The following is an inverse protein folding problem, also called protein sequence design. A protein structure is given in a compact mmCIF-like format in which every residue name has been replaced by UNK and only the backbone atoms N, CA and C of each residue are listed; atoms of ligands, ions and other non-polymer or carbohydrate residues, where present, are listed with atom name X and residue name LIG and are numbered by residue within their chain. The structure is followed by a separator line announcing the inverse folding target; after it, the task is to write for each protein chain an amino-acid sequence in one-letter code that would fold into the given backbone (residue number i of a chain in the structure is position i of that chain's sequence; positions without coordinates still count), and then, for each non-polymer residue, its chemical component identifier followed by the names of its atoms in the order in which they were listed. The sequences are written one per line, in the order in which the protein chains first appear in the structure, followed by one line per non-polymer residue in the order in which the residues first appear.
data_IF_556685164090
#
_entry.id   IF_556685164090
#
_cell.length_a   1.000
_cell.length_b   1.000
_cell.length_c   1.000
_cell.angle_alpha   90.00
_cell.angle_beta   90.00
_cell.angle_gamma   90.00
#
_symmetry.space_group_name_H-M   'P 1'
#
loop_
_entity.id
_entity.type
_entity.pdbx_description
1 polymer ?
#
# COMPACT_ATOMS: atom_id res chain seq x y z
N UNK A 1 29.02 -23.63 -50.66
CA UNK A 1 29.01 -23.60 -48.83
C UNK A 1 27.83 -24.43 -48.82
N UNK A 2 27.93 -25.56 -48.09
CA UNK A 2 26.92 -26.46 -48.12
C UNK A 2 25.35 -26.05 -47.43
N UNK A 3 24.60 -26.12 -47.75
CA UNK A 3 23.20 -26.04 -47.10
C UNK A 3 23.59 -26.24 -45.22
N UNK A 4 23.94 -27.16 -44.91
CA UNK A 4 24.48 -27.74 -43.88
C UNK A 4 24.94 -26.51 -42.98
N UNK A 5 25.76 -25.44 -43.87
CA UNK A 5 26.31 -24.15 -43.20
C UNK A 5 25.63 -23.39 -42.72
N UNK A 6 24.37 -22.79 -43.62
CA UNK A 6 23.42 -21.82 -43.98
C UNK A 6 22.50 -22.08 -42.89
N UNK A 7 22.35 -23.53 -42.47
CA UNK A 7 21.41 -23.82 -41.45
C UNK A 7 21.93 -23.57 -40.14
N UNK A 8 23.24 -24.12 -40.42
CA UNK A 8 24.25 -23.88 -38.74
C UNK A 8 24.06 -22.45 -38.43
N UNK A 9 24.34 -21.37 -39.37
CA UNK A 9 24.23 -19.86 -39.26
C UNK A 9 23.02 -19.36 -38.69
N UNK A 10 22.06 -20.20 -39.36
CA UNK A 10 20.40 -19.65 -38.82
C UNK A 10 20.28 -19.97 -37.54
N UNK A 11 20.46 -21.36 -37.17
CA UNK A 11 20.11 -21.72 -36.04
C UNK A 11 20.92 -20.81 -34.89
N UNK A 12 22.23 -20.53 -35.09
CA UNK A 12 23.20 -19.64 -34.44
C UNK A 12 22.32 -18.16 -34.01
N UNK A 13 21.62 -17.77 -35.19
CA UNK A 13 21.32 -16.58 -35.27
C UNK A 13 19.89 -16.30 -34.30
N UNK A 14 19.10 -17.54 -34.30
CA UNK A 14 18.34 -17.79 -33.56
C UNK A 14 18.51 -17.58 -31.92
N UNK A 15 19.79 -18.52 -32.04
CA UNK A 15 20.03 -18.59 -30.68
C UNK A 15 20.52 -17.27 -29.57
N UNK A 16 21.24 -16.30 -30.70
CA UNK A 16 21.39 -15.09 -30.42
C UNK A 16 20.50 -14.05 -30.06
N UNK A 17 18.79 -14.51 -30.30
CA UNK A 17 18.07 -13.57 -29.93
C UNK A 17 17.29 -13.61 -28.92
N UNK A 18 17.63 -14.53 -27.77
CA UNK A 18 17.11 -14.35 -26.99
C UNK A 18 17.47 -13.12 -25.94
N UNK A 19 16.75 -11.74 -26.19
CA UNK A 19 17.05 -10.89 -25.78
C UNK A 19 16.04 -11.23 -24.22
N UNK A 20 16.96 -10.42 -23.21
CA UNK A 20 16.32 -10.65 -21.93
C UNK A 20 15.09 -9.86 -21.93
N UNK A 21 13.60 -10.52 -21.85
CA UNK A 21 12.30 -10.06 -21.49
C UNK A 21 12.33 -9.89 -20.05
N UNK A 22 13.35 -8.71 -19.38
CA UNK A 22 12.81 -7.80 -18.10
C UNK A 22 11.72 -7.94 -18.00
N UNK A 23 11.00 -8.41 -16.84
CA UNK A 23 9.31 -8.36 -16.48
C UNK A 23 9.62 -7.15 -15.74
N UNK A 24 8.93 -6.07 -15.75
CA UNK A 24 8.95 -4.95 -15.22
C UNK A 24 7.81 -4.93 -13.81
N UNK A 25 8.12 -5.66 -12.50
CA UNK A 25 7.75 -5.56 -11.68
C UNK A 25 7.34 -4.71 -11.01
N UNK A 26 6.20 -3.89 -11.02
CA UNK A 26 5.78 -2.82 -10.37
C UNK A 26 4.81 -3.00 -9.00
N UNK A 27 4.93 -2.36 -8.21
CA UNK A 27 4.85 -2.17 -7.01
C UNK A 27 5.48 -2.93 -5.63
N UNK A 28 6.80 -3.82 -6.25
CA UNK A 28 7.73 -4.67 -5.62
C UNK A 28 8.31 -3.83 -4.59
N UNK A 29 8.71 -2.98 -4.59
CA UNK A 29 9.27 -1.80 -3.82
C UNK A 29 8.89 -0.85 -3.27
N UNK A 30 7.88 0.01 -4.28
CA UNK A 30 7.39 0.75 -3.39
C UNK A 30 5.31 0.74 -3.89
N UNK A 31 4.85 0.37 -3.26
CA UNK A 31 3.45 -0.14 -3.61
C UNK A 31 2.66 1.65 -3.32
N UNK A 32 1.93 1.87 -4.52
CA UNK A 32 0.88 2.27 -5.16
C UNK A 32 -0.24 1.80 -4.47
N UNK A 33 -1.31 2.63 -3.87
CA UNK A 33 -2.46 2.66 -3.48
C UNK A 33 -3.86 3.50 -3.84
N UNK A 34 -4.70 3.58 -4.32
CA UNK A 34 -5.75 4.48 -4.75
C UNK A 34 -7.15 4.14 -3.10
N UNK A 35 -6.92 4.95 -2.34
CA UNK A 35 -8.49 4.71 -1.67
C UNK A 35 -9.38 5.58 -1.95
N UNK A 36 -11.10 5.48 -2.22
CA UNK A 36 -11.87 6.15 -2.59
C UNK A 36 -12.58 6.08 -1.85
N UNK A 37 -13.39 7.21 -0.91
CA UNK A 37 -14.58 7.15 -0.02
C UNK A 37 -15.98 8.22 -0.82
N UNK A 38 -17.12 7.24 -0.80
CA UNK A 38 -18.13 7.94 -1.46
C UNK A 38 -18.57 8.55 -0.51
N UNK A 39 -18.84 9.80 -0.63
CA UNK A 39 -19.75 11.03 -0.34
C UNK A 39 -20.87 10.84 -1.03
N UNK A 40 -21.63 11.34 -0.04
CA UNK A 40 -23.29 11.68 -0.83
C UNK A 40 -23.06 12.18 -2.18
N UNK A 41 -23.51 12.53 -3.84
CA UNK A 41 -24.02 13.13 -4.53
C UNK A 41 -22.90 13.13 -5.31
N UNK A 42 -22.17 12.00 -6.25
CA UNK A 42 -21.22 12.17 -7.04
C UNK A 42 -20.37 12.48 -6.87
N UNK A 43 -19.58 12.95 -6.31
CA UNK A 43 -18.44 13.58 -6.00
C UNK A 43 -17.48 12.34 -4.58
N UNK A 44 -16.75 12.44 -5.86
CA UNK A 44 -15.60 11.12 -5.03
C UNK A 44 -14.20 11.83 -4.15
N UNK A 45 -14.07 11.44 -3.20
CA UNK A 45 -12.93 11.68 -2.69
C UNK A 45 -11.84 10.75 -3.04
N UNK A 46 -10.66 11.10 -3.34
CA UNK A 46 -9.87 10.52 -4.11
C UNK A 46 -8.45 11.03 -3.01
N UNK A 47 -8.07 9.60 -2.39
CA UNK A 47 -6.68 9.41 -1.69
C UNK A 47 -5.18 8.75 -2.46
N UNK A 48 -4.30 8.85 -2.71
CA UNK A 48 -3.05 9.01 -3.44
C UNK A 48 -2.23 8.13 -2.02
N UNK A 49 -1.74 6.94 -2.13
CA UNK A 49 -1.21 6.16 -0.92
C UNK A 49 0.17 5.66 -1.48
N UNK A 50 0.93 6.07 -1.11
CA UNK A 50 2.72 5.19 -1.12
C UNK A 50 2.86 4.17 -0.18
N UNK A 51 3.29 3.27 -0.26
CA UNK A 51 4.12 2.32 0.83
C UNK A 51 5.20 2.03 0.35
N UNK A 52 6.17 2.21 1.34
CA UNK A 52 7.89 1.79 1.12
C UNK A 52 7.83 0.00 1.86
N UNK A 53 8.67 -0.60 0.81
CA UNK A 53 8.49 -1.92 1.46
C UNK A 53 10.31 -2.45 1.50
N UNK A 54 10.80 -1.55 1.41
CA UNK A 54 12.17 -1.82 1.57
C UNK A 54 12.39 -1.19 2.93
N UNK A 55 14.00 -1.30 3.22
CA UNK A 55 15.22 -1.03 4.50
C UNK A 55 15.40 0.54 4.39
N UNK A 56 15.36 0.89 3.06
CA UNK A 56 16.14 2.39 2.72
C UNK A 56 15.13 3.18 3.18
N UNK A 57 15.33 5.17 3.49
CA UNK A 57 14.31 6.00 2.90
C UNK A 57 14.51 6.05 1.52
N UNK A 58 13.32 6.63 0.88
CA UNK A 58 13.58 6.87 -0.61
C UNK A 58 12.81 8.09 -0.46
N UNK A 59 13.48 9.21 -1.60
CA UNK A 59 12.98 10.10 -2.20
C UNK A 59 12.23 9.77 -3.36
N UNK A 60 10.75 10.64 -3.69
CA UNK A 60 10.08 10.04 -4.90
C UNK A 60 9.15 11.14 -5.25
N UNK A 61 8.81 10.90 -6.32
CA UNK A 61 7.78 11.71 -7.09
C UNK A 61 6.28 10.89 -7.38
N UNK A 62 5.36 11.46 -7.13
CA UNK A 62 4.02 10.92 -7.79
C UNK A 62 3.11 11.82 -8.77
N UNK A 63 2.67 11.09 -9.66
CA UNK A 63 1.69 11.79 -10.24
C UNK A 63 0.29 11.00 -10.18
N UNK A 64 -0.94 11.91 -9.26
CA UNK A 64 -2.01 11.31 -9.65
C UNK A 64 -3.09 12.17 -10.45
N UNK A 65 -3.78 10.96 -11.08
CA UNK A 65 -3.89 11.88 -12.71
C UNK A 65 -5.74 11.15 -12.88
N UNK A 66 -6.83 12.43 -13.14
CA UNK A 66 -8.12 11.56 -13.53
C UNK A 66 -8.21 12.20 -14.94
N UNK A 67 -8.77 10.94 -15.71
CA UNK A 67 -8.73 10.72 -16.58
C UNK A 67 -10.30 10.70 -16.81
N UNK A 68 -10.73 11.74 -17.85
CA UNK A 68 -12.37 11.21 -18.18
C UNK A 68 -12.40 11.12 -19.49
N UNK A 69 -13.01 10.61 -20.04
CA UNK A 69 -13.82 10.28 -21.82
C UNK A 69 -15.09 9.76 -21.72
N UNK A 70 -15.59 10.05 -22.80
CA UNK A 70 -16.96 9.59 -23.27
C UNK A 70 -16.52 8.84 -24.39
N UNK A 71 -16.94 7.45 -24.15
CA UNK A 71 -17.19 6.04 -24.64
C UNK A 71 -17.68 5.87 -26.16
N UNK A 72 -18.64 7.05 -26.26
CA UNK A 72 -19.60 6.77 -27.28
C UNK A 72 -19.29 8.01 -28.62
N UNK A 73 -18.39 8.55 -28.27
CA UNK A 73 -17.83 10.01 -29.73
C UNK A 73 -17.12 9.52 -30.24
N UNK A 74 -17.20 9.44 -31.69
CA UNK A 74 -16.41 8.97 -32.74
C UNK A 74 -15.36 10.18 -32.58
N UNK A 75 -15.70 11.41 -31.79
CA UNK A 75 -14.51 12.35 -31.55
C UNK A 75 -14.27 12.22 -30.07
N UNK A 76 -13.54 11.18 -29.28
CA UNK A 76 -13.70 11.52 -28.20
C UNK A 76 -12.80 12.68 -26.99
N UNK A 77 -13.64 13.49 -26.80
CA UNK A 77 -12.90 14.53 -25.68
C UNK A 77 -13.02 13.61 -24.70
N UNK A 78 -11.60 14.02 -24.28
CA UNK A 78 -11.02 13.52 -22.63
C UNK A 78 -10.17 14.13 -22.31
N UNK A 79 -11.29 14.42 -20.83
CA UNK A 79 -10.17 15.44 -20.01
C UNK A 79 -9.12 14.98 -19.23
N UNK A 80 -8.43 15.43 -19.15
CA UNK A 80 -7.07 14.36 -18.08
C UNK A 80 -7.12 15.97 -17.12
N UNK A 81 -6.54 15.63 -15.61
CA UNK A 81 -6.60 16.46 -14.87
C UNK A 81 -5.17 15.51 -13.60
N UNK A 82 -4.39 16.60 -13.27
CA UNK A 82 -3.48 15.49 -13.00
C UNK A 82 -2.66 16.75 -11.77
N UNK A 83 -2.54 15.62 -10.50
CA UNK A 83 -1.65 16.87 -9.22
C UNK A 83 -0.07 15.76 -9.34
N UNK A 84 0.93 16.35 -8.75
CA UNK A 84 2.17 15.70 -8.42
C UNK A 84 2.98 16.61 -7.64
N UNK A 85 3.58 15.87 -6.74
CA UNK A 85 4.71 15.93 -5.49
C UNK A 85 5.76 15.26 -5.77
N UNK A 86 6.89 15.92 -4.72
CA UNK A 86 7.87 15.26 -4.62
C UNK A 86 7.67 14.68 -2.77
N UNK A 87 7.86 13.64 -2.31
CA UNK A 87 7.85 13.12 -1.05
C UNK A 87 9.20 12.31 -0.32
N UNK A 88 9.23 12.08 1.03
CA UNK A 88 10.20 10.93 1.04
C UNK A 88 9.34 10.12 1.96
N UNK A 89 9.83 8.79 1.98
CA UNK A 89 9.16 7.40 2.58
C UNK A 89 10.27 6.98 3.07
N UNK A 90 10.34 6.88 4.35
CA UNK A 90 10.89 5.77 5.30
C UNK A 90 10.97 4.52 5.38
N UNK A 91 11.99 3.87 5.69
CA UNK A 91 11.56 2.46 5.99
C UNK A 91 10.57 1.75 6.49
N UNK A 92 9.60 1.37 5.67
CA UNK A 92 8.34 0.39 5.79
C UNK A 92 7.17 1.44 5.98
N UNK A 93 7.42 2.52 5.76
CA UNK A 93 6.21 3.76 6.12
C UNK A 93 4.95 3.65 5.06
N UNK A 94 4.07 4.23 5.11
CA UNK A 94 3.32 4.47 4.17
C UNK A 94 3.01 6.03 4.64
N UNK A 95 2.53 6.75 3.16
CA UNK A 95 2.30 8.19 3.37
C UNK A 95 0.87 8.50 2.39
N UNK A 96 0.09 9.73 2.93
CA UNK A 96 -0.70 9.98 2.13
C UNK A 96 -0.20 11.29 1.25
N UNK A 97 -0.38 11.28 -0.50
CA UNK A 97 0.40 11.60 -1.17
C UNK A 97 -0.35 12.98 -1.41
N UNK A 98 -1.38 12.89 -1.99
CA UNK A 98 -2.97 14.01 -2.47
C UNK A 98 -4.46 13.28 -1.93
N UNK A 99 -4.56 14.34 -1.73
CA UNK A 99 -6.35 14.43 -1.77
C UNK A 99 -6.95 15.06 -3.01
N UNK A 100 -7.87 14.57 -3.83
CA UNK A 100 -8.37 15.42 -4.90
C UNK A 100 -10.12 15.14 -5.08
N UNK A 101 -10.79 15.75 -5.19
CA UNK A 101 -12.22 15.99 -5.24
C UNK A 101 -12.68 15.50 -6.70
N UNK A 102 -13.51 14.76 -6.92
CA UNK A 102 -13.76 13.96 -8.40
C UNK A 102 -15.43 13.97 -8.36
N UNK A 103 -15.97 14.74 -9.63
CA UNK A 103 -17.41 14.55 -9.46
C UNK A 103 -17.29 13.31 -10.95
N UNK A 104 -18.10 12.14 -10.24
CA UNK A 104 -17.92 11.02 -11.35
C UNK A 104 -19.18 11.15 -12.05
N UNK A 105 -19.25 11.57 -13.65
CA UNK A 105 -20.10 11.69 -14.61
C UNK A 105 -20.77 10.15 -14.57
N UNK A 106 -21.97 10.17 -14.55
CA UNK A 106 -22.31 7.89 -14.21
C UNK A 106 -22.63 7.65 -16.07
N UNK A 107 -22.59 9.04 -17.17
CA UNK A 107 -22.50 8.57 -18.73
C UNK A 107 -21.02 8.83 -19.31
N UNK A 108 -19.68 9.29 -18.26
CA UNK A 108 -18.95 8.88 -18.74
C UNK A 108 -17.99 8.11 -17.58
N UNK A 109 -17.22 7.77 -18.94
CA UNK A 109 -16.20 6.89 -18.27
C UNK A 109 -14.61 7.76 -17.82
N UNK A 110 -14.60 7.34 -16.11
CA UNK A 110 -13.34 7.81 -15.34
C UNK A 110 -12.47 7.06 -15.20
N UNK A 111 -10.83 7.19 -14.91
CA UNK A 111 -10.00 6.34 -14.22
C UNK A 111 -9.07 6.81 -13.65
N UNK A 112 -8.74 6.71 -12.92
CA UNK A 112 -7.90 7.16 -11.52
C UNK A 112 -6.62 6.80 -11.92
N UNK A 113 -5.24 7.27 -11.75
CA UNK A 113 -4.44 6.65 -12.07
C UNK A 113 -3.10 7.32 -11.18
N UNK A 114 -2.46 6.49 -10.11
CA UNK A 114 -1.48 7.10 -9.47
C UNK A 114 -0.14 6.27 -9.86
N UNK A 115 0.77 7.02 -10.20
CA UNK A 115 2.11 6.67 -10.82
C UNK A 115 3.19 7.43 -9.79
N UNK A 116 4.13 6.11 -9.14
CA UNK A 116 5.43 6.76 -8.27
C UNK A 116 6.85 6.55 -9.05
N UNK A 117 7.23 7.62 -9.33
CA UNK A 117 8.87 7.47 -9.72
C UNK A 117 9.54 7.56 -8.91
N UNK A 118 11.09 6.78 -8.87
CA UNK A 118 12.57 7.44 -8.30
C UNK A 118 13.28 8.66 -8.71
N UNK A 119 14.25 9.08 -8.47
CA UNK A 119 14.93 10.13 -8.65
C UNK A 119 15.28 9.38 -9.89
N UNK A 120 15.21 8.72 -10.56
CA UNK A 120 15.99 8.17 -12.17
C UNK A 120 14.31 8.44 -13.34
N UNK A 121 13.33 8.90 -12.65
CA UNK A 121 12.12 9.04 -13.28
C UNK A 121 11.67 7.52 -13.62
N UNK A 122 11.90 6.44 -13.00
CA UNK A 122 11.58 5.17 -13.49
C UNK A 122 10.47 4.84 -12.47
N UNK A 123 8.91 4.46 -12.68
CA UNK A 123 7.96 4.11 -12.13
C UNK A 123 8.30 2.70 -11.26
N UNK A 124 8.21 2.94 -10.05
CA UNK A 124 8.29 1.68 -9.21
C UNK A 124 6.65 1.21 -8.78
N UNK A 125 6.05 2.25 -8.74
CA UNK A 125 4.70 2.00 -8.49
C UNK A 125 3.49 2.24 -8.99
N UNK A 126 2.47 1.51 -8.97
CA UNK A 126 1.13 2.19 -10.07
C UNK A 126 0.01 1.41 -9.27
N UNK A 127 -1.30 2.45 -9.74
CA UNK A 127 -2.70 1.82 -9.07
C UNK A 127 -3.92 2.24 -10.17
N UNK A 128 -4.26 1.75 -10.56
CA UNK A 128 -5.57 2.15 -11.24
C UNK A 128 -7.51 1.81 -10.65
N UNK A 129 -7.98 2.53 -10.88
CA UNK A 129 -9.28 2.52 -10.36
C UNK A 129 -10.34 2.93 -11.59
N UNK A 130 -11.16 2.36 -11.77
CA UNK A 130 -12.20 2.64 -13.01
C UNK A 130 -13.23 2.42 -13.09
N UNK A 131 -14.51 3.68 -12.48
CA UNK A 131 -15.82 4.30 -12.96
C UNK A 131 -15.78 4.44 -14.40
N UNK A 132 -16.74 3.01 -14.91
CA UNK A 132 -17.49 2.56 -16.04
C UNK A 132 -18.81 3.61 -16.51
N UNK A 133 -18.84 3.92 -17.88
CA UNK A 133 -19.81 4.68 -17.99
C UNK A 133 -21.15 3.63 -18.07
N UNK A 134 -22.63 4.10 -17.22
CA UNK A 134 -23.50 3.12 -17.44
C UNK A 134 -24.19 3.70 -18.58
N UNK A 135 -24.68 3.31 -19.38
CA UNK A 135 -25.69 3.93 -20.76
C UNK A 135 -27.18 2.57 -19.84
N UNK A 136 -27.31 1.93 -19.49
CA UNK A 136 -28.32 1.52 -19.06
C UNK A 136 -28.98 1.52 -17.69
N UNK A 137 -29.85 2.74 -17.39
CA UNK A 137 -30.26 3.28 -16.27
C UNK A 137 -32.15 3.49 -17.10
N UNK A 138 -32.52 2.42 -17.45
CA UNK A 138 -33.78 2.25 -16.66
C UNK A 138 -34.03 0.27 -17.36
N UNK A 139 -34.27 -0.43 -16.22
CA UNK A 139 -34.35 -1.83 -16.22
C UNK A 139 -32.70 -2.98 -15.81
N UNK A 140 -32.10 -2.56 -14.88
CA UNK A 140 -31.34 -3.57 -14.26
C UNK A 140 -31.06 -3.22 -13.16
N UNK A 141 -31.78 -2.29 -12.10
CA UNK A 141 -31.92 -1.82 -10.95
C UNK A 141 -31.83 -3.26 -9.98
N UNK A 142 -32.06 -4.05 -11.01
CA UNK A 142 -32.66 -5.46 -9.36
C UNK A 142 -31.95 -6.99 -10.01
N UNK A 143 -31.56 -6.97 -10.79
CA UNK A 143 -30.92 -8.20 -11.23
C UNK A 143 -29.12 -8.15 -11.16
N UNK A 144 -28.36 -7.24 -10.95
CA UNK A 144 -27.40 -7.56 -9.99
C UNK A 144 -26.52 -7.68 -8.88
N UNK A 145 -27.47 -7.36 -7.66
CA UNK A 145 -27.42 -7.58 -6.40
C UNK A 145 -27.23 -8.77 -6.15
N UNK A 146 -27.06 -10.13 -7.08
CA UNK A 146 -26.13 -11.08 -6.32
C UNK A 146 -25.12 -10.79 -6.77
N UNK A 147 -24.07 -10.09 -5.60
CA UNK A 147 -23.26 -10.05 -5.15
C UNK A 147 -23.63 -10.77 -3.62
N UNK A 148 -23.30 -12.11 -3.93
CA UNK A 148 -23.28 -13.06 -2.41
C UNK A 148 -22.10 -12.23 -1.55
N UNK A 149 -22.71 -11.26 -0.71
CA UNK A 149 -21.74 -10.88 0.41
C UNK A 149 -21.33 -11.42 1.14
N UNK A 150 -20.26 -11.65 1.03
CA UNK A 150 -19.61 -12.72 1.60
C UNK A 150 -19.36 -12.23 2.90
N UNK A 151 -20.26 -12.42 3.82
CA UNK A 151 -19.76 -11.83 5.32
C UNK A 151 -19.07 -10.86 5.27
N UNK A 152 -19.42 -9.61 5.03
CA UNK A 152 -18.73 -8.97 5.94
C UNK A 152 -19.42 -8.35 7.68
N UNK A 153 -18.59 -9.79 8.10
CA UNK A 153 -18.61 -9.57 9.34
C UNK A 153 -17.49 -8.31 9.59
N UNK A 154 -17.20 -7.59 10.68
CA UNK A 154 -16.30 -6.60 10.77
C UNK A 154 -15.20 -7.22 10.79
N UNK A 155 -14.47 -7.06 9.80
CA UNK A 155 -12.66 -7.58 9.94
C UNK A 155 -12.02 -6.35 11.36
N UNK A 156 -11.80 -6.77 12.05
CA UNK A 156 -10.94 -5.74 12.99
C UNK A 156 -10.03 -5.74 12.46
N UNK A 157 -9.53 -4.96 11.42
CA UNK A 157 -7.85 -4.86 11.33
C UNK A 157 -7.16 -4.11 11.75
N UNK A 158 -6.21 -4.48 12.62
CA UNK A 158 -5.05 -3.92 13.48
C UNK A 158 -5.09 -3.89 14.78
N UNK A 159 -5.61 -4.93 15.70
CA UNK A 159 -5.94 -5.17 17.00
C UNK A 159 -4.67 -4.74 17.62
N UNK A 160 -4.46 -4.10 18.55
CA UNK A 160 -3.04 -3.57 19.44
C UNK A 160 -4.09 -3.78 20.68
N UNK A 161 -3.35 -4.55 21.82
CA UNK A 161 -3.85 -4.56 23.02
C UNK A 161 -2.86 -4.17 24.07
N UNK A 162 -3.36 -3.62 24.87
CA UNK A 162 -2.53 -3.08 25.87
C UNK A 162 -2.48 -3.72 26.87
N UNK A 163 -1.46 -4.45 27.65
CA UNK A 163 -0.96 -4.74 28.81
C UNK A 163 0.54 -4.05 29.82
N UNK A 164 0.29 -2.49 30.01
CA UNK A 164 0.88 -2.29 30.82
C UNK A 164 0.53 -1.89 32.02
N UNK A 165 1.63 -1.43 33.16
CA UNK A 165 1.38 -0.79 34.31
C UNK A 165 1.74 0.56 35.15
N UNK A 166 2.57 0.76 34.09
CA UNK A 166 3.17 2.61 34.19
C UNK A 166 2.80 3.11 33.56
N UNK A 167 2.53 4.66 34.13
CA UNK A 167 2.30 5.76 33.18
C UNK A 167 3.57 5.73 31.50
N UNK A 168 4.86 5.91 31.89
CA UNK A 168 5.86 5.48 30.37
C UNK A 168 5.22 4.18 29.70
N UNK A 169 4.65 3.02 29.97
CA UNK A 169 4.04 2.13 29.49
C UNK A 169 2.68 2.59 28.39
N UNK A 170 1.64 2.95 29.16
CA UNK A 170 0.97 3.76 28.86
C UNK A 170 0.88 4.39 27.79
N UNK A 171 1.94 5.48 28.29
CA UNK A 171 1.91 6.82 27.11
C UNK A 171 2.22 6.44 25.94
N UNK A 172 3.38 5.45 25.67
CA UNK A 172 3.96 4.44 24.66
C UNK A 172 2.89 3.94 23.55
N UNK A 173 1.70 3.00 24.39
CA UNK A 173 1.00 2.59 23.85
C UNK A 173 0.08 3.34 22.93
N UNK A 174 -0.63 4.70 23.98
CA UNK A 174 -1.07 5.67 23.27
C UNK A 174 -0.31 5.94 21.94
N UNK A 175 1.02 6.69 21.87
CA UNK A 175 1.35 6.73 20.83
C UNK A 175 1.53 5.52 19.81
N UNK A 176 2.25 4.67 19.86
CA UNK A 176 2.23 3.55 19.15
C UNK A 176 1.01 3.05 18.56
N UNK A 177 -0.33 3.00 19.17
CA UNK A 177 -1.93 3.37 18.69
C UNK A 177 -2.19 4.14 17.45
N UNK A 178 -1.72 5.08 18.15
CA UNK A 178 -2.37 6.30 16.91
C UNK A 178 -1.00 5.88 15.98
N UNK A 179 -0.16 5.74 15.88
CA UNK A 179 0.31 5.91 14.77
C UNK A 179 0.12 4.51 13.92
N UNK A 180 0.08 3.47 14.56
CA UNK A 180 -0.78 2.22 13.83
C UNK A 180 -1.86 2.48 12.74
N UNK A 181 -2.64 3.12 13.53
CA UNK A 181 -3.83 3.15 13.12
C UNK A 181 -3.54 3.72 11.82
N UNK A 182 -2.97 4.95 11.23
CA UNK A 182 -2.61 6.16 10.89
C UNK A 182 -1.63 4.59 9.47
N UNK A 183 -1.07 3.89 9.88
CA UNK A 183 -0.02 3.06 9.22
C UNK A 183 -1.09 1.79 8.14
N UNK A 184 -2.30 2.00 8.16
CA UNK A 184 -3.54 1.50 7.59
C UNK A 184 -3.16 0.06 6.88
N UNK A 185 -2.36 -1.14 7.57
CA UNK A 185 -1.70 -2.17 7.57
C UNK A 185 -2.70 -2.90 7.38
N UNK A 186 -2.83 -4.16 6.73
CA UNK A 186 -3.99 -4.70 5.91
C UNK A 186 -4.01 -6.57 6.60
N UNK A 187 -2.99 -6.43 7.06
CA UNK A 187 -2.82 -7.47 8.22
C UNK A 187 -3.30 -7.78 9.35
N UNK A 188 -4.30 -8.91 9.75
CA UNK A 188 -4.93 -9.10 10.61
C UNK A 188 -4.31 -10.09 11.62
N UNK A 189 -3.46 -9.21 12.41
CA UNK A 189 -2.63 -9.78 13.44
C UNK A 189 -2.52 -8.91 14.73
N UNK A 190 -2.76 -9.56 15.86
CA UNK A 190 -2.77 -8.92 17.25
C UNK A 190 -1.42 -8.23 17.57
N UNK A 191 -1.68 -7.05 17.87
CA UNK A 191 -0.09 -6.95 18.35
C UNK A 191 -0.33 -6.52 19.89
N UNK A 192 0.12 -7.09 21.05
CA UNK A 192 0.53 -7.08 22.08
C UNK A 192 1.89 -6.32 22.41
N UNK A 193 1.37 -4.78 23.57
CA UNK A 193 2.20 -4.06 24.08
C UNK A 193 2.10 -4.32 25.53
N UNK A 194 3.16 -5.73 25.73
CA UNK A 194 3.49 -6.00 27.04
C UNK A 194 4.55 -4.96 28.25
N UNK A 195 4.12 -5.28 29.45
CA UNK A 195 5.51 -4.60 30.37
C UNK A 195 5.71 -5.55 31.50
N UNK A 196 6.69 -5.40 31.68
CA UNK A 196 7.43 -5.80 32.49
C UNK A 196 8.38 -5.17 33.79
N UNK A 197 7.34 -5.03 34.52
CA UNK A 197 8.70 -4.23 35.82
C UNK A 197 9.13 -4.96 36.47
N UNK A 198 10.25 -4.43 37.04
CA UNK A 198 11.52 -5.31 37.48
C UNK A 198 11.78 -4.46 38.82
N UNK A 199 12.53 -4.84 39.78
CA UNK A 199 13.39 -4.46 40.84
C UNK A 199 14.09 -3.11 40.57
N UNK A 200 13.71 -2.05 41.71
CA UNK A 200 14.47 -0.69 41.20
C UNK A 200 13.33 -0.06 40.08
N UNK A 201 11.99 -0.11 40.26
CA UNK A 201 11.46 0.85 38.85
C UNK A 201 11.64 0.76 37.99
N UNK A 202 12.96 0.05 37.54
CA UNK A 202 12.73 -0.53 35.80
C UNK A 202 11.72 -1.00 35.02
N UNK A 203 11.34 -0.59 33.95
CA UNK A 203 9.88 -1.27 33.47
C UNK A 203 10.84 -1.72 31.89
N UNK A 204 10.37 -2.66 31.30
CA UNK A 204 11.04 -3.14 29.72
C UNK A 204 9.79 -3.25 29.30
N UNK A 205 9.05 -2.76 27.98
CA UNK A 205 8.09 -2.34 26.82
C UNK A 205 8.47 -3.99 26.09
N UNK A 206 7.65 -4.62 25.72
CA UNK A 206 7.94 -5.93 25.03
C UNK A 206 6.62 -5.75 23.94
N UNK A 207 6.96 -5.45 22.36
CA UNK A 207 6.43 -5.43 21.38
C UNK A 207 5.87 -6.61 20.74
N UNK A 208 5.11 -7.37 20.79
CA UNK A 208 4.66 -9.04 19.89
C UNK A 208 3.79 -8.53 19.02
N UNK A 209 4.06 -9.67 18.08
CA UNK A 209 2.50 -10.18 17.14
C UNK A 209 2.71 -11.70 17.54
N UNK A 210 1.28 -11.75 17.73
CA UNK A 210 0.76 -13.10 18.37
C UNK A 210 1.74 -12.87 19.65
N UNK A 211 2.86 -14.26 19.84
CA UNK A 211 3.82 -14.95 20.61
C UNK A 211 5.34 -14.39 20.83
N UNK A 212 5.13 -13.11 19.82
CA UNK A 212 6.82 -13.22 18.95
C UNK A 212 6.82 -11.96 19.45
N UNK A 213 8.17 -11.57 20.53
CA UNK A 213 9.12 -10.89 20.19
C UNK A 213 9.27 -9.85 19.39
N UNK A 214 8.87 -8.59 18.79
CA UNK A 214 9.34 -7.62 17.64
C UNK A 214 10.26 -6.87 17.96
N UNK A 215 9.85 -6.58 19.36
CA UNK A 215 10.85 -5.32 19.79
C UNK A 215 10.89 -5.07 21.10
N UNK A 216 12.27 -4.70 21.71
CA UNK A 216 11.76 -4.02 23.43
C UNK A 216 13.16 -3.05 23.74
N UNK A 217 12.68 -2.69 24.46
CA UNK A 217 13.30 -1.27 25.52
C UNK A 217 13.01 -0.85 26.53
N UNK A 218 13.71 -0.88 27.46
CA UNK A 218 13.36 0.20 28.72
C UNK A 218 12.87 1.36 28.84
N UNK A 219 11.75 1.37 29.24
CA UNK A 219 10.89 2.67 29.13
C UNK A 219 11.25 3.78 30.06
N UNK A 220 11.54 4.92 29.42
CA UNK A 220 11.62 6.71 29.58
C UNK A 220 10.60 7.29 29.92
N UNK A 221 10.68 7.99 31.02
CA UNK A 221 9.35 9.03 31.05
C UNK A 221 9.42 10.27 30.18
N UNK A 222 10.42 10.31 29.50
CA UNK A 222 10.65 11.31 28.67
C UNK A 222 9.75 10.90 27.29
N UNK A 223 8.28 11.71 26.88
CA UNK A 223 7.49 11.95 25.99
C UNK A 223 8.37 11.79 24.70
N UNK A 224 9.45 12.31 24.37
CA UNK A 224 10.15 12.43 23.01
C UNK A 224 10.69 11.30 22.72
N UNK A 225 11.29 10.38 23.80
CA UNK A 225 12.05 9.21 24.04
C UNK A 225 10.77 8.27 23.31
N UNK A 226 9.74 8.23 24.15
CA UNK A 226 8.54 7.54 23.70
C UNK A 226 7.68 7.57 22.50
N UNK A 227 7.59 8.98 21.69
CA UNK A 227 7.36 8.84 20.67
C UNK A 227 8.73 7.90 19.32
N UNK A 228 9.87 8.01 19.88
CA UNK A 228 11.12 7.70 19.19
C UNK A 228 10.57 5.94 19.39
N UNK A 229 11.03 5.62 20.21
CA UNK A 229 10.52 4.34 20.37
C UNK A 229 9.38 3.72 19.78
N UNK A 230 7.92 4.41 19.71
CA UNK A 230 6.88 4.03 19.19
C UNK A 230 6.88 4.13 17.69
N UNK A 231 7.84 5.24 17.01
CA UNK A 231 8.43 4.86 15.77
C UNK A 231 9.41 3.46 15.18
N UNK A 232 10.14 3.03 15.69
CA UNK A 232 11.24 2.48 15.94
C UNK A 232 10.22 1.13 15.83
N UNK A 233 9.34 0.63 17.19
CA UNK A 233 8.57 -0.60 17.11
C UNK A 233 7.83 -0.54 15.97
N UNK A 234 6.93 0.65 15.16
CA UNK A 234 6.14 -0.28 14.06
C UNK A 234 7.04 0.36 13.00
N UNK A 235 7.95 0.56 12.95
CA UNK A 235 9.28 -0.35 11.80
C UNK A 235 9.83 -1.60 11.88
N UNK A 236 10.15 -1.51 12.92
CA UNK A 236 10.28 -3.56 13.54
C UNK A 236 9.20 -4.44 12.99
N UNK A 237 7.78 -3.94 13.05
CA UNK A 237 6.23 -4.80 13.14
C UNK A 237 6.11 -4.79 11.62
N UNK A 238 6.07 -3.44 11.26
CA UNK A 238 6.08 -3.58 9.15
C UNK A 238 7.01 -3.83 8.70
N UNK A 239 8.18 -4.16 9.20
CA UNK A 239 9.37 -5.17 8.53
C UNK A 239 9.06 -6.74 8.44
N UNK A 240 8.81 -6.59 9.91
CA UNK A 240 8.30 -8.24 10.49
C UNK A 240 7.12 -9.05 9.32
N UNK A 241 6.11 -8.14 8.87
CA UNK A 241 4.73 -7.94 8.08
C UNK A 241 5.06 -7.98 6.71
N UNK A 242 6.12 -7.45 6.35
CA UNK A 242 6.65 -7.42 5.13
C UNK A 242 7.21 -8.95 4.81
N UNK A 243 7.73 -9.72 5.82
CA UNK A 243 8.79 -10.64 5.53
C UNK A 243 7.60 -11.58 5.70
N UNK A 244 6.76 -11.78 6.28
CA UNK A 244 5.88 -12.18 6.36
C UNK A 244 4.81 -12.80 5.09
N UNK A 245 4.49 -11.45 4.56
CA UNK A 245 4.02 -11.64 2.80
C UNK A 245 5.05 -11.92 2.20
N UNK A 246 6.07 -11.89 2.06
CA UNK A 246 7.40 -12.40 1.05
C UNK A 246 6.93 -13.93 1.22
N UNK A 247 7.07 -14.82 2.43
CA UNK A 247 7.34 -15.80 2.25
C UNK A 247 5.72 -16.68 2.15
N UNK A 248 4.71 -15.60 2.12
CA UNK A 248 3.58 -16.51 1.97
C UNK A 248 3.78 -16.80 0.19
N UNK A 249 4.03 -15.73 -0.35
CA UNK A 249 3.76 -15.43 -1.44
C UNK A 249 5.10 -16.32 -2.33
N UNK A 250 6.44 -16.86 -1.32
CA UNK A 250 7.26 -17.96 -1.95
C UNK A 250 6.48 -18.97 -1.95
N UNK A 251 5.57 -19.66 -0.67
CA UNK A 251 4.81 -21.01 -0.90
C UNK A 251 3.77 -20.51 -1.87
N UNK A 252 3.13 -20.18 -2.43
CA UNK A 252 1.82 -19.74 -3.64
C UNK A 252 2.49 -20.10 -4.83
N UNK A 253 3.75 -19.90 -4.88
CA UNK A 253 4.37 -20.10 -6.28
C UNK A 253 4.99 -21.21 -6.63
N UNK A 254 4.68 -22.38 -5.32
CA UNK A 254 4.81 -23.72 -5.84
C UNK A 254 3.44 -24.46 -5.90
#
# INVERSE_FOLDING_TARGET
MSRLFLNFCILLGVILLQQNVFAQNFNSKVAAIINTNDQKDDILEVTGIALNKTEANLSLRYELSVITSNPSAKNSNSSKSSQSGFFTLKPFENEELSVTTVNINPAMRTIILLLIYNEDDKILGTARKVYKANRNTITELDKSLSYKKKNEGIQLYGMVTENTKTKPGKDFYDFFYQKYQLSQNPENKIIHIDEMVSFGRTTRILVKVDNTVIFQFYARPKLDYLKKMADAALQNVNRYFQNLKRQKQQITQY
#
